data_IF_763433544507
#
_entry.id   IF_763433544507
#
_cell.length_a   1.000
_cell.length_b   1.000
_cell.length_c   1.000
_cell.angle_alpha   90.00
_cell.angle_beta   90.00
_cell.angle_gamma   90.00
#
_symmetry.space_group_name_H-M   'P 1'
#
loop_
_entity.id
_entity.type
_entity.pdbx_description
1 polymer ?
#
# COMPACT_ATOMS: atom_id res chain seq x y z
N UNK A 1 0.04 -42.90 41.25
CA UNK A 1 0.43 -42.62 39.91
C UNK A 1 0.63 -41.28 40.10
N UNK A 2 1.34 -40.45 40.27
CA UNK A 2 1.43 -38.85 40.74
C UNK A 2 1.81 -38.18 39.00
N UNK A 3 0.65 -37.28 39.09
CA UNK A 3 0.44 -36.17 37.91
C UNK A 3 1.96 -35.06 38.10
N UNK A 4 2.66 -35.09 37.41
CA UNK A 4 3.58 -33.90 38.06
C UNK A 4 3.12 -32.77 36.68
N UNK A 5 2.94 -31.79 36.61
CA UNK A 5 2.44 -31.15 35.67
C UNK A 5 3.51 -30.49 35.75
N UNK A 6 4.71 -30.61 34.67
CA UNK A 6 5.58 -29.05 34.20
C UNK A 6 4.79 -28.28 33.61
N UNK A 7 5.29 -27.14 34.44
CA UNK A 7 4.65 -25.79 34.05
C UNK A 7 5.66 -25.39 33.06
N UNK A 8 5.41 -25.45 32.00
CA UNK A 8 6.22 -24.38 31.04
C UNK A 8 5.70 -23.26 30.96
N UNK A 9 5.91 -22.61 32.62
CA UNK A 9 5.60 -20.93 32.41
C UNK A 9 6.88 -20.70 30.96
N UNK A 10 5.98 -20.09 29.70
CA UNK A 10 7.07 -19.46 28.57
C UNK A 10 7.72 -18.80 29.33
N UNK A 11 9.34 -18.71 29.95
CA UNK A 11 10.17 -17.65 30.11
C UNK A 11 10.14 -16.49 28.74
N UNK A 12 9.37 -15.89 28.88
CA UNK A 12 9.17 -14.34 28.38
C UNK A 12 10.77 -13.61 28.49
N UNK A 13 11.42 -14.50 27.47
CA UNK A 13 13.50 -13.77 27.23
C UNK A 13 13.26 -11.95 27.55
N UNK A 14 13.29 -11.64 28.08
CA UNK A 14 13.47 -9.79 28.81
C UNK A 14 13.80 -9.66 26.98
N UNK A 15 13.11 -9.09 26.20
CA UNK A 15 13.20 -8.55 24.99
C UNK A 15 14.69 -7.93 24.77
N UNK A 16 15.95 -8.97 24.01
CA UNK A 16 17.28 -7.92 24.15
C UNK A 16 16.83 -6.40 23.41
N UNK A 17 17.92 -5.87 24.30
CA UNK A 17 17.57 -4.38 23.68
C UNK A 17 17.66 -4.44 22.30
N UNK A 18 16.52 -2.70 22.16
CA UNK A 18 16.77 -2.32 21.21
C UNK A 18 17.87 -1.81 20.03
N UNK A 19 17.85 -2.38 18.74
CA UNK A 19 19.31 -2.89 17.72
C UNK A 19 19.38 -1.04 17.60
N UNK A 20 20.61 -1.12 16.83
CA UNK A 20 21.31 0.54 16.46
C UNK A 20 21.27 0.55 14.98
N UNK A 21 21.11 1.69 13.88
CA UNK A 21 21.08 0.91 12.66
C UNK A 21 21.29 2.42 11.81
N UNK A 22 22.17 2.44 10.41
CA UNK A 22 21.71 3.40 9.91
C UNK A 22 21.33 3.02 8.59
N UNK A 23 21.89 4.34 7.11
CA UNK A 23 20.93 3.98 6.22
C UNK A 23 19.99 4.35 6.03
N UNK A 24 18.96 4.64 4.24
CA UNK A 24 18.32 4.98 4.07
C UNK A 24 18.72 6.55 3.47
N UNK A 25 17.61 7.24 3.37
CA UNK A 25 17.56 8.83 2.95
C UNK A 25 18.31 9.67 4.53
N UNK A 26 19.28 9.74 4.67
CA UNK A 26 20.03 11.07 5.54
C UNK A 26 20.07 10.36 6.97
N UNK A 27 20.18 11.13 7.72
CA UNK A 27 20.66 10.60 9.15
C UNK A 27 19.43 10.30 10.05
N UNK A 28 19.48 8.95 11.05
CA UNK A 28 17.93 9.01 11.67
C UNK A 28 17.44 10.57 12.55
N UNK A 29 16.32 9.96 12.22
CA UNK A 29 15.00 11.29 12.80
C UNK A 29 14.64 10.73 14.30
N UNK A 30 15.11 11.81 15.04
CA UNK A 30 14.89 11.63 16.68
C UNK A 30 13.28 11.99 16.74
N UNK A 31 12.36 11.43 17.41
CA UNK A 31 10.88 11.44 17.78
C UNK A 31 10.41 10.59 19.02
N UNK A 32 9.81 11.76 19.79
CA UNK A 32 9.17 11.32 20.59
C UNK A 32 7.49 10.60 20.86
N UNK A 33 7.17 9.67 21.51
CA UNK A 33 5.70 8.89 20.64
C UNK A 33 5.08 8.19 22.25
N UNK A 34 4.02 8.87 23.02
CA UNK A 34 3.86 8.53 24.05
C UNK A 34 4.77 8.31 25.17
N UNK A 35 5.92 9.62 25.12
CA UNK A 35 6.29 9.69 26.36
C UNK A 35 7.36 8.72 25.97
N UNK A 36 7.98 7.83 24.82
CA UNK A 36 8.97 6.99 24.66
C UNK A 36 9.65 7.72 23.41
N UNK A 37 11.20 7.75 23.62
CA UNK A 37 12.01 8.59 22.88
C UNK A 37 12.40 7.36 21.72
N UNK A 38 12.39 7.71 20.39
CA UNK A 38 12.85 6.62 19.05
C UNK A 38 13.67 7.49 18.41
N UNK A 39 14.38 6.58 17.48
CA UNK A 39 14.97 7.35 16.18
C UNK A 39 14.64 6.24 15.21
N UNK A 40 14.10 6.85 14.02
CA UNK A 40 13.90 6.34 12.69
C UNK A 40 14.13 6.37 11.47
N UNK A 41 14.56 5.49 10.62
CA UNK A 41 14.82 5.49 9.15
C UNK A 41 14.25 5.44 8.15
N UNK A 42 14.09 6.17 7.07
CA UNK A 42 13.42 6.29 6.10
C UNK A 42 13.97 5.52 4.50
N UNK A 43 13.41 5.10 3.84
CA UNK A 43 13.61 4.22 2.57
C UNK A 43 13.04 4.45 1.54
N UNK A 44 13.07 5.54 0.72
CA UNK A 44 12.34 5.51 -0.55
C UNK A 44 12.99 5.01 -1.63
N UNK A 45 14.01 4.41 -1.36
CA UNK A 45 14.83 3.83 -3.19
C UNK A 45 15.38 2.68 -2.09
N UNK A 46 15.53 1.54 -3.10
CA UNK A 46 16.54 -0.07 -2.54
C UNK A 46 17.99 1.11 -2.01
N UNK A 47 17.92 -0.06 -1.03
CA UNK A 47 19.23 0.28 -0.13
C UNK A 47 19.66 -0.56 1.12
N UNK A 48 20.61 -0.29 1.50
CA UNK A 48 21.43 -1.07 3.11
C UNK A 48 20.92 -0.47 4.21
N UNK A 49 20.05 -0.87 4.91
CA UNK A 49 20.28 -0.70 6.42
C UNK A 49 21.78 -1.52 7.18
N UNK A 50 22.83 -0.50 7.68
CA UNK A 50 23.45 -0.85 8.19
C UNK A 50 23.31 -1.29 9.68
N UNK A 51 23.26 -2.14 10.15
CA UNK A 51 23.11 -2.59 11.67
C UNK A 51 24.51 -2.27 12.33
N UNK A 52 24.66 -1.54 13.29
CA UNK A 52 25.54 -1.00 14.10
C UNK A 52 25.60 -2.00 15.41
N UNK A 53 24.07 -2.40 15.90
CA UNK A 53 24.17 -2.82 17.26
C UNK A 53 23.00 -3.99 16.97
N UNK A 54 23.21 -5.03 17.21
CA UNK A 54 21.88 -6.23 16.67
C UNK A 54 20.69 -5.86 18.07
N UNK A 55 19.55 -6.44 17.57
CA UNK A 55 18.74 -5.65 18.76
C UNK A 55 17.27 -6.11 17.50
N UNK A 56 15.95 -5.33 18.53
CA UNK A 56 14.53 -5.19 17.93
C UNK A 56 14.75 -3.82 17.18
N UNK A 57 14.03 -4.16 16.18
CA UNK A 57 13.47 -3.06 15.68
C UNK A 57 12.00 -3.39 15.18
N UNK A 58 11.66 -2.11 15.17
CA UNK A 58 9.99 -2.14 14.66
C UNK A 58 9.93 -1.24 13.13
N UNK A 59 9.56 -1.88 12.58
CA UNK A 59 8.91 -1.68 10.97
C UNK A 59 7.87 -0.78 10.50
N UNK A 60 7.69 -0.69 9.44
CA UNK A 60 6.03 -0.06 8.72
C UNK A 60 6.49 0.36 7.38
N UNK A 61 6.27 -1.30 6.61
CA UNK A 61 6.89 -1.18 5.01
C UNK A 61 5.77 -1.06 4.10
N UNK A 62 5.54 -0.07 3.16
CA UNK A 62 4.37 0.19 2.63
C UNK A 62 4.95 -0.86 0.93
N UNK A 63 3.95 -1.30 0.40
CA UNK A 63 3.99 -1.73 -1.20
C UNK A 63 4.53 -0.76 -1.93
N UNK A 64 4.51 -1.25 -3.47
CA UNK A 64 3.96 -0.47 -4.07
C UNK A 64 2.19 0.27 -4.74
N UNK A 65 2.04 1.39 -5.04
CA UNK A 65 0.43 1.40 -5.50
C UNK A 65 0.41 0.72 -6.81
N UNK A 66 -0.95 0.26 -6.82
CA UNK A 66 -1.30 -0.41 -8.28
C UNK A 66 -1.91 0.83 -9.58
N UNK A 67 -1.23 0.70 -10.77
CA UNK A 67 -1.91 1.69 -12.01
C UNK A 67 -3.23 1.18 -12.30
N UNK A 68 -4.23 1.65 -13.25
CA UNK A 68 -5.16 1.20 -13.81
C UNK A 68 -4.89 0.40 -14.95
N UNK A 69 -6.04 0.08 -15.60
CA UNK A 69 -6.10 -0.95 -17.03
C UNK A 69 -7.56 0.05 -17.75
N UNK A 70 -7.11 0.27 -18.81
CA UNK A 70 -8.36 0.58 -19.45
C UNK A 70 -8.72 0.13 -20.75
N UNK A 71 -10.35 -0.43 -20.64
CA UNK A 71 -10.41 -1.63 -21.45
C UNK A 71 -11.22 -0.82 -22.39
N UNK A 72 -12.01 -0.11 -21.78
CA UNK A 72 -13.24 0.86 -22.36
C UNK A 72 -13.24 2.22 -21.55
N UNK A 73 -14.61 3.24 -22.10
CA UNK A 73 -14.58 4.68 -21.94
C UNK A 73 -13.95 5.25 -20.53
N UNK A 74 -14.29 4.26 -19.21
CA UNK A 74 -13.74 5.19 -17.94
C UNK A 74 -13.32 4.31 -17.75
N UNK A 75 -11.87 4.30 -16.80
CA UNK A 75 -11.12 3.16 -16.08
C UNK A 75 -11.14 3.38 -14.52
N UNK A 76 -11.06 2.50 -14.06
CA UNK A 76 -11.07 2.85 -12.57
C UNK A 76 -10.11 3.22 -11.93
N UNK A 77 -10.30 3.44 -10.75
CA UNK A 77 -8.79 4.05 -9.72
C UNK A 77 -7.97 2.79 -9.18
N UNK A 78 -6.92 2.82 -9.44
CA UNK A 78 -5.45 2.15 -8.60
C UNK A 78 -6.04 1.68 -6.81
N UNK A 79 -5.66 0.98 -6.87
CA UNK A 79 -5.81 0.32 -5.35
C UNK A 79 -4.03 0.65 -4.89
N UNK A 80 -4.51 0.67 -3.51
CA UNK A 80 -2.92 0.93 -2.40
C UNK A 80 -2.37 -0.39 -2.39
N UNK A 81 -1.05 0.09 -2.47
CA UNK A 81 -0.42 -0.95 -2.03
C UNK A 81 -0.37 -1.19 -0.32
N UNK A 82 -0.27 -2.58 -0.19
CA UNK A 82 -0.11 -3.34 1.35
C UNK A 82 0.82 -2.41 2.72
N UNK A 83 0.05 -2.38 3.50
CA UNK A 83 0.65 -1.70 4.44
C UNK A 83 1.28 -2.85 5.48
N UNK A 84 2.31 -3.00 6.38
CA UNK A 84 2.87 -4.36 7.03
C UNK A 84 3.61 -3.22 8.01
N UNK A 85 3.25 -3.70 9.49
CA UNK A 85 4.01 -3.34 10.64
C UNK A 85 3.60 -4.01 11.54
N UNK A 86 5.24 -4.47 12.29
CA UNK A 86 5.83 -4.83 13.00
C UNK A 86 6.90 -4.70 13.72
N UNK A 87 7.51 -5.79 14.42
CA UNK A 87 9.00 -5.82 14.92
C UNK A 87 9.70 -6.91 14.36
N UNK A 88 10.70 -6.52 14.49
CA UNK A 88 12.14 -7.54 13.52
C UNK A 88 13.37 -7.71 14.94
N UNK A 89 13.81 -8.83 14.69
CA UNK A 89 15.39 -8.85 14.69
C UNK A 89 16.25 -9.06 13.83
N UNK A 90 16.81 -7.67 14.61
CA UNK A 90 18.35 -7.97 13.06
C UNK A 90 19.75 -7.97 13.99
N UNK A 91 20.40 -8.72 13.22
CA UNK A 91 22.08 -9.06 14.06
C UNK A 91 22.83 -8.74 12.87
N UNK A 92 22.73 -8.42 11.65
CA UNK A 92 23.31 -7.85 10.51
C UNK A 92 22.63 -6.95 9.66
N UNK A 93 23.62 -6.55 8.40
CA UNK A 93 23.01 -5.17 7.34
C UNK A 93 22.09 -6.19 6.50
N UNK A 94 21.07 -5.67 6.26
CA UNK A 94 20.08 -6.00 5.47
C UNK A 94 19.77 -5.07 4.28
N UNK A 95 19.36 -5.72 3.24
CA UNK A 95 18.46 -5.18 1.71
C UNK A 95 17.49 -4.47 1.89
N UNK A 96 16.96 -3.03 2.10
CA UNK A 96 15.26 -2.75 2.10
C UNK A 96 15.45 -2.69 0.82
N UNK A 97 14.67 -3.39 0.03
CA UNK A 97 13.97 -3.11 -1.15
C UNK A 97 12.89 -2.54 -1.42
N UNK A 98 12.60 -1.10 -2.68
CA UNK A 98 11.48 -0.76 -2.66
C UNK A 98 10.62 -1.10 -3.80
N UNK A 99 9.75 -0.94 -3.53
CA UNK A 99 8.61 -1.56 -4.32
C UNK A 99 8.37 -0.91 -5.20
N UNK A 100 8.31 -0.69 -6.68
CA UNK A 100 8.14 0.07 -7.19
C UNK A 100 6.50 0.12 -8.02
N UNK A 101 5.45 1.16 -7.79
CA UNK A 101 3.76 0.84 -8.57
C UNK A 101 3.75 0.42 -9.67
N UNK A 102 3.15 -0.19 -10.05
CA UNK A 102 2.62 -0.61 -11.41
C UNK A 102 2.29 0.02 -12.52
N UNK A 103 2.58 -0.19 -13.68
CA UNK A 103 2.41 0.84 -15.20
C UNK A 103 0.88 0.25 -15.68
N UNK A 104 -0.06 0.89 -16.11
CA UNK A 104 -0.72 0.50 -17.25
C UNK A 104 -0.20 -0.70 -18.39
N UNK A 105 -0.64 -1.00 -18.68
CA UNK A 105 -0.85 -2.01 -19.92
C UNK A 105 -2.57 -2.05 -20.72
N UNK A 106 -1.93 -1.64 -22.28
CA UNK A 106 -3.36 -1.77 -22.89
C UNK A 106 -3.03 -2.52 -23.50
N UNK A 107 -4.14 -3.51 -23.46
CA UNK A 107 -4.58 -4.68 -24.16
C UNK A 107 -3.90 -6.09 -24.15
N UNK A 108 -4.30 -6.76 -22.59
CA UNK A 108 -4.35 -8.11 -22.71
C UNK A 108 -4.54 -8.21 -20.95
N UNK A 109 -5.37 -9.34 -20.83
CA UNK A 109 -5.86 -9.90 -19.42
C UNK A 109 -5.11 -10.20 -18.58
N UNK A 110 -3.69 -9.58 -18.64
CA UNK A 110 -2.46 -10.07 -17.49
C UNK A 110 -2.56 -9.15 -16.28
N UNK A 111 -2.77 -9.46 -15.44
CA UNK A 111 -2.67 -8.40 -14.36
C UNK A 111 -1.13 -8.15 -13.72
N UNK A 112 -1.11 -6.93 -14.09
CA UNK A 112 0.19 -6.01 -13.41
C UNK A 112 0.29 -6.15 -12.03
N UNK A 113 1.31 -6.29 -11.59
CA UNK A 113 1.11 -6.74 -9.76
C UNK A 113 2.27 -5.35 -9.88
N UNK A 114 1.94 -4.36 -8.40
CA UNK A 114 3.64 -3.60 -7.99
C UNK A 114 4.64 -4.53 -7.33
N UNK A 115 5.51 -3.83 -7.15
CA UNK A 115 6.45 -4.51 -7.04
C UNK A 115 6.28 -4.61 -5.35
N UNK A 116 6.89 -5.55 -4.73
CA UNK A 116 7.03 -5.94 -3.15
C UNK A 116 7.64 -4.53 -2.66
N UNK A 117 7.98 -3.89 -1.27
CA UNK A 117 8.65 -3.44 -0.22
C UNK A 117 9.05 -4.41 0.51
N UNK A 118 10.77 -5.13 0.69
CA UNK A 118 10.69 -5.81 1.80
C UNK A 118 12.26 -5.40 2.06
N UNK A 119 11.99 -6.29 4.03
CA UNK A 119 13.00 -5.90 4.73
C UNK A 119 14.25 -7.38 4.42
N UNK A 120 14.86 -7.21 4.13
CA UNK A 120 16.17 -8.74 4.41
C UNK A 120 16.20 -9.10 2.92
N UNK A 121 17.46 -10.20 3.17
CA UNK A 121 17.98 -11.26 2.12
C UNK A 121 18.47 -12.31 2.97
N UNK A 122 17.82 -13.13 3.46
CA UNK A 122 18.42 -14.46 3.62
C UNK A 122 17.03 -15.03 4.17
N UNK A 123 16.27 -16.26 4.27
CA UNK A 123 15.19 -17.37 4.90
C UNK A 123 14.93 -17.40 6.59
N UNK A 124 14.80 -17.56 7.29
CA UNK A 124 13.07 -17.49 6.81
C UNK A 124 11.93 -15.86 6.92
N UNK A 125 12.83 -14.73 7.58
CA UNK A 125 12.19 -13.90 7.32
C UNK A 125 12.42 -13.00 6.56
N UNK A 126 11.48 -12.55 5.72
CA UNK A 126 11.18 -11.67 4.51
C UNK A 126 9.48 -10.60 5.16
N UNK A 127 9.95 -9.57 5.69
CA UNK A 127 8.70 -8.86 5.83
C UNK A 127 8.33 -7.90 4.44
N UNK A 128 7.28 -8.66 3.48
CA UNK A 128 6.95 -7.90 2.19
C UNK A 128 5.39 -6.98 2.72
N UNK A 129 5.53 -6.14 1.82
CA UNK A 129 4.27 -5.53 1.43
C UNK A 129 4.24 -5.67 0.68
N UNK A 130 3.11 -6.37 -0.39
CA UNK A 130 2.44 -6.49 -1.46
C UNK A 130 1.88 -5.22 -2.13
N UNK A 131 2.21 -5.04 -3.66
CA UNK A 131 1.56 -4.69 -4.73
C UNK A 131 0.25 -4.74 -4.74
N UNK A 132 -0.16 -4.35 -5.77
CA UNK A 132 -2.21 -4.34 -6.11
C UNK A 132 -1.69 -4.82 -7.34
N UNK A 133 -2.97 -5.77 -7.63
CA UNK A 133 -3.81 -6.05 -8.96
C UNK A 133 -4.99 -6.13 -9.49
N UNK A 134 -4.41 -5.38 -10.79
CA UNK A 134 -6.03 -5.31 -11.39
C UNK A 134 -6.63 -6.13 -12.50
N UNK A 135 -8.17 -6.20 -12.44
CA UNK A 135 -8.75 -7.16 -13.12
C UNK A 135 -9.51 -6.51 -14.37
N UNK A 136 -9.59 -7.30 -15.77
CA UNK A 136 -10.73 -6.56 -16.68
C UNK A 136 -12.25 -7.26 -16.34
N UNK A 137 -12.95 -6.30 -16.20
CA UNK A 137 -14.16 -6.84 -16.22
C UNK A 137 -14.71 -8.13 -17.61
N UNK A 138 -15.35 -8.49 -17.72
CA UNK A 138 -15.72 -9.67 -18.67
C UNK A 138 -15.95 -11.07 -18.18
N UNK A 139 -15.61 -11.68 -17.44
CA UNK A 139 -15.64 -13.48 -16.68
C UNK A 139 -15.52 -13.38 -15.39
N UNK A 140 -16.38 -12.62 -14.51
CA UNK A 140 -16.32 -13.14 -12.82
C UNK A 140 -15.51 -13.57 -12.42
N UNK A 141 -14.51 -12.59 -12.52
CA UNK A 141 -12.69 -12.88 -12.29
C UNK A 141 -13.13 -12.47 -10.55
N UNK A 142 -12.85 -13.74 -10.30
CA UNK A 142 -12.58 -13.89 -8.68
C UNK A 142 -11.18 -14.18 -8.56
N UNK A 143 -10.36 -13.30 -8.52
CA UNK A 143 -8.72 -13.21 -8.55
C UNK A 143 -8.16 -12.91 -7.45
N UNK A 144 -7.61 -13.29 -6.45
CA UNK A 144 -6.72 -12.95 -5.21
C UNK A 144 -6.35 -11.43 -4.49
N UNK A 145 -7.22 -10.83 -4.22
CA UNK A 145 -6.98 -9.57 -3.59
C UNK A 145 -5.82 -9.73 -2.19
N UNK A 146 -5.10 -9.33 -2.88
CA UNK A 146 -3.90 -8.99 -1.97
C UNK A 146 -3.08 -7.77 -2.31
N UNK A 147 -3.46 -6.08 -1.36
CA UNK A 147 -3.11 -5.45 -1.57
C UNK A 147 -4.13 -3.96 -2.12
N UNK A 148 -5.46 -3.65 -1.79
CA UNK A 148 -5.66 -2.74 -2.21
C UNK A 148 -7.18 -3.21 -3.76
N UNK A 149 -8.23 -2.32 -4.00
CA UNK A 149 -9.19 -2.48 -4.82
C UNK A 149 -9.28 -2.11 -6.31
N UNK A 150 -9.76 -3.13 -6.61
CA UNK A 150 -10.07 -2.55 -8.42
C UNK A 150 -11.67 -1.63 -8.60
N UNK A 151 -10.93 -0.60 -9.47
CA UNK A 151 -12.41 0.10 -10.01
C UNK A 151 -12.79 -0.65 -10.97
N UNK A 152 -13.80 -0.83 -10.74
CA UNK A 152 -15.22 -1.85 -12.32
C UNK A 152 -14.85 -0.73 -13.01
N UNK A 153 -14.94 -2.02 -14.49
CA UNK A 153 -15.67 -0.91 -15.97
C UNK A 153 -16.97 -1.65 -16.15
N UNK A 154 -17.94 -0.71 -16.61
CA UNK A 154 -19.18 -0.88 -17.12
C UNK A 154 -20.27 -1.58 -16.61
N UNK A 155 -20.43 -1.27 -15.08
CA UNK A 155 -21.59 -2.09 -14.39
C UNK A 155 -21.14 -3.02 -13.98
N UNK A 156 -19.90 -3.12 -13.90
CA UNK A 156 -19.19 -4.72 -13.13
C UNK A 156 -19.20 -4.31 -11.55
N UNK A 157 -19.24 -5.56 -10.77
CA UNK A 157 -19.17 -5.40 -9.17
C UNK A 157 -18.18 -5.96 -8.61
N UNK A 158 -16.90 -5.66 -8.09
CA UNK A 158 -16.59 -6.13 -7.29
C UNK A 158 -16.88 -7.46 -6.24
N UNK A 159 -16.30 -8.62 -6.25
CA UNK A 159 -16.93 -9.06 -5.31
C UNK A 159 -15.28 -9.92 -4.47
N UNK A 160 -15.16 -9.61 -4.11
CA UNK A 160 -13.69 -9.30 -2.82
C UNK A 160 -14.10 -9.57 -1.37
N UNK A 161 -13.25 -10.14 -0.75
CA UNK A 161 -13.36 -10.25 0.47
C UNK A 161 -12.27 -8.78 1.44
N UNK A 162 -12.71 -8.23 2.19
CA UNK A 162 -12.25 -6.92 2.32
C UNK A 162 -11.03 -7.70 3.78
N UNK A 163 -9.86 -7.36 3.67
CA UNK A 163 -8.97 -7.89 4.88
C UNK A 163 -8.29 -6.59 5.08
N UNK A 164 -8.36 -6.22 6.73
CA UNK A 164 -7.16 -5.05 7.34
C UNK A 164 -5.72 -5.50 6.69
N UNK A 165 -5.38 -6.38 6.61
CA UNK A 165 -3.85 -6.93 6.20
C UNK A 165 -3.64 -6.39 4.86
N UNK A 166 -4.43 -6.86 3.79
CA UNK A 166 -4.35 -6.57 2.51
C UNK A 166 -4.88 -5.45 1.63
N UNK A 167 -5.64 -4.82 2.22
CA UNK A 167 -6.17 -3.70 2.11
C UNK A 167 -7.99 -3.68 1.94
N UNK A 168 -8.26 -2.66 1.26
CA UNK A 168 -9.94 -2.22 0.88
C UNK A 168 -10.43 -2.88 -0.32
N UNK A 169 -11.54 -3.43 -1.05
CA UNK A 169 -11.48 -3.42 -2.12
C UNK A 169 -11.86 -2.27 -2.79
N UNK A 170 -12.36 -2.04 -4.22
CA UNK A 170 -12.39 -0.89 -5.13
C UNK A 170 -13.96 -0.91 -5.31
N UNK A 171 -14.42 0.27 -5.49
CA UNK A 171 -15.92 0.47 -5.70
C UNK A 171 -15.90 -0.04 -7.60
N UNK A 172 -17.03 -0.20 -7.24
CA UNK A 172 -18.31 -0.55 -8.46
C UNK A 172 -18.35 0.69 -9.69
N UNK A 173 -18.24 0.41 -10.86
CA UNK A 173 -18.95 1.19 -11.74
C UNK A 173 -20.49 0.66 -12.09
N UNK A 174 -20.96 1.95 -12.40
CA UNK A 174 -22.45 1.82 -12.41
C UNK A 174 -22.96 1.94 -14.20
N UNK A 175 -21.98 2.35 -14.99
CA UNK A 175 -22.05 2.66 -16.24
C UNK A 175 -20.84 2.41 -17.05
N UNK A 176 -21.16 2.49 -18.55
CA UNK A 176 -20.07 2.67 -19.54
C UNK A 176 -19.01 4.03 -19.44
N UNK A 177 -19.72 5.18 -18.69
CA UNK A 177 -19.11 6.58 -18.47
C UNK A 177 -18.63 6.81 -17.18
N UNK A 178 -18.49 5.65 -16.08
CA UNK A 178 -17.74 6.27 -14.96
C UNK A 178 -17.04 4.56 -14.33
N UNK A 179 -15.62 5.25 -14.33
CA UNK A 179 -15.08 3.50 -13.07
C UNK A 179 -15.31 4.05 -11.74
N UNK A 180 -15.50 2.66 -10.99
CA UNK A 180 -15.19 2.92 -9.31
C UNK A 180 -13.87 3.50 -9.16
N UNK A 181 -13.83 4.07 -7.62
CA UNK A 181 -12.07 4.72 -7.22
C UNK A 181 -11.64 2.81 -6.73
N UNK A 182 -10.50 3.44 -6.50
CA UNK A 182 -9.58 1.96 -5.98
C UNK A 182 -9.73 2.11 -4.93
N UNK A 183 -9.61 0.78 -4.35
CA UNK A 183 -9.55 0.87 -2.31
C UNK A 183 -8.53 1.11 -2.07
N UNK A 184 -8.47 1.93 -0.94
CA UNK A 184 -6.93 2.21 0.44
C UNK A 184 -6.89 0.78 1.13
N UNK A 185 -5.61 1.25 2.23
CA UNK A 185 -5.79 0.52 3.41
C UNK A 185 -6.57 0.69 4.19
N UNK A 186 -7.26 1.63 4.43
CA UNK A 186 -8.12 1.61 5.86
C UNK A 186 -10.03 1.95 5.33
N UNK A 187 -10.54 1.77 4.03
CA UNK A 187 -11.50 1.97 3.57
C UNK A 187 -11.61 1.79 2.24
N UNK A 188 -12.84 1.62 1.77
CA UNK A 188 -12.95 1.13 0.22
C UNK A 188 -13.02 1.76 -0.97
N UNK A 189 -12.90 2.00 -2.20
CA UNK A 189 -13.21 3.07 -3.23
C UNK A 189 -14.78 3.21 -3.14
N UNK A 190 -15.16 4.48 -3.04
CA UNK A 190 -17.05 4.79 -3.67
C UNK A 190 -16.86 4.37 -5.27
N UNK A 191 -18.04 3.85 -5.25
CA UNK A 191 -18.71 3.45 -7.09
C UNK A 191 -18.88 4.92 -7.52
N UNK A 192 -18.66 4.63 -8.90
CA UNK A 192 -18.97 5.84 -9.81
C UNK A 192 -20.90 5.85 -9.60
N UNK A 193 -20.69 6.71 -10.25
CA UNK A 193 -22.32 7.64 -10.69
C UNK A 193 -22.48 8.06 -12.19
N UNK A 194 -23.61 7.56 -12.82
CA UNK A 194 -24.05 8.15 -13.69
C UNK A 194 -22.73 8.19 -15.25
N UNK A 195 -21.91 10.08 -15.26
CA UNK A 195 -21.16 10.38 -16.07
C UNK A 195 -19.56 10.59 -14.59
N UNK A 196 -20.05 10.55 -13.45
CA UNK A 196 -19.10 10.62 -12.42
C UNK A 196 -18.29 9.20 -11.69
N UNK A 197 -16.85 9.38 -11.75
CA UNK A 197 -15.94 8.50 -11.40
C UNK A 197 -16.09 7.90 -9.61
N UNK A 198 -15.77 6.76 -9.13
CA UNK A 198 -16.49 7.18 -7.83
C UNK A 198 -14.56 7.45 -7.43
N UNK A 199 -15.20 7.48 -6.02
CA UNK A 199 -14.25 7.76 -4.71
C UNK A 199 -12.91 6.99 -4.52
N UNK A 200 -12.00 7.71 -4.30
CA UNK A 200 -10.81 6.90 -4.06
C UNK A 200 -10.82 6.07 -2.39
N UNK A 201 -10.38 5.02 -2.34
CA UNK A 201 -10.43 4.67 -0.63
C UNK A 201 -9.24 5.49 0.62
N UNK A 202 -9.85 5.41 1.65
CA UNK A 202 -8.74 6.05 2.61
C UNK A 202 -7.44 5.06 2.90
N UNK A 203 -6.97 5.78 3.50
CA UNK A 203 -5.13 5.31 3.38
C UNK A 203 -4.69 5.11 4.60
N UNK A 204 -3.66 4.28 5.01
CA UNK A 204 -2.92 4.09 6.80
C UNK A 204 -2.33 5.65 6.97
N UNK A 205 -2.93 6.30 8.31
CA UNK A 205 -1.96 7.18 8.86
C UNK A 205 -1.06 6.84 9.86
N UNK A 206 -0.02 6.80 9.23
CA UNK A 206 2.10 6.35 9.78
C UNK A 206 2.33 7.45 10.94
N UNK A 207 1.61 9.01 11.22
CA UNK A 207 1.59 9.51 12.44
C UNK A 207 1.83 8.54 13.83
N UNK A 208 1.35 7.42 14.18
CA UNK A 208 1.30 6.60 15.08
C UNK A 208 3.26 6.18 14.89
N UNK A 209 3.54 6.32 13.91
CA UNK A 209 4.53 5.55 13.78
C UNK A 209 5.95 6.51 13.66
N UNK A 210 5.89 7.39 12.82
CA UNK A 210 6.82 8.71 12.80
C UNK A 210 6.95 9.58 13.59
N UNK A 211 5.45 9.82 14.22
CA UNK A 211 5.41 11.08 15.42
C UNK A 211 4.69 12.02 14.29
N UNK A 212 3.76 13.37 15.28
CA UNK A 212 3.88 14.43 15.10
C UNK A 212 2.40 14.14 14.09
N UNK A 213 2.05 15.39 13.11
CA UNK A 213 0.64 15.31 12.93
C UNK A 213 0.43 14.46 11.72
N UNK A 214 -1.03 13.72 11.60
CA UNK A 214 -1.91 12.90 10.85
C UNK A 214 -0.44 13.16 9.08
N UNK A 215 -0.80 12.07 8.83
CA UNK A 215 -0.24 11.78 7.76
C UNK A 215 -0.21 10.34 7.24
N UNK A 216 -0.91 10.29 5.66
CA UNK A 216 -1.32 9.31 5.32
C UNK A 216 -1.06 8.71 4.09
N UNK A 217 -0.67 7.50 4.06
CA UNK A 217 0.03 6.66 3.21
C UNK A 217 -1.16 5.75 2.64
N UNK A 218 -0.69 4.62 1.39
CA UNK A 218 -1.40 3.90 0.97
C UNK A 218 -3.26 4.16 0.73
N UNK A 219 -3.04 5.30 -0.14
CA UNK A 219 -4.86 5.49 -0.83
C UNK A 219 -4.94 4.71 -1.98
N UNK A 220 -6.38 4.61 -2.39
CA UNK A 220 -6.84 4.49 -3.27
C UNK A 220 -6.72 5.71 -4.50
N UNK A 221 -6.87 5.23 -5.77
CA UNK A 221 -6.86 6.43 -6.62
C UNK A 221 -8.48 6.87 -7.12
N UNK A 222 -8.79 7.93 -6.99
CA UNK A 222 -10.59 7.94 -8.33
C UNK A 222 -10.24 7.49 -9.48
N UNK A 223 -11.83 7.29 -9.86
CA UNK A 223 -11.82 6.61 -10.91
C UNK A 223 -12.38 7.57 -12.00
N UNK A 224 -11.97 6.82 -13.17
CA UNK A 224 -12.40 8.27 -14.56
C UNK A 224 -13.82 8.17 -14.86
N UNK A 225 -14.16 9.10 -15.27
CA UNK A 225 -16.02 9.62 -15.24
C UNK A 225 -15.81 10.45 -16.82
N UNK A 226 -16.83 10.43 -17.53
CA UNK A 226 -17.01 10.93 -18.71
C UNK A 226 -17.34 12.26 -18.70
N UNK A 227 -17.59 13.14 -17.74
CA UNK A 227 -17.96 14.30 -17.25
C UNK A 227 -16.81 14.64 -15.84
N UNK A 228 -16.61 14.18 -15.01
CA UNK A 228 -15.68 13.99 -13.57
C UNK A 228 -15.50 12.94 -13.16
N UNK A 229 -14.18 13.28 -12.98
CA UNK A 229 -13.59 12.48 -12.41
C UNK A 229 -13.47 12.11 -11.02
N UNK A 230 -13.63 11.01 -10.39
CA UNK A 230 -13.99 10.52 -8.95
C UNK A 230 -12.80 11.24 -7.96
N UNK A 231 -13.19 11.87 -6.90
CA UNK A 231 -11.87 12.98 -6.09
C UNK A 231 -11.01 11.69 -5.06
N UNK A 232 -9.91 12.18 -4.71
CA UNK A 232 -9.09 11.57 -4.12
C UNK A 232 -9.60 11.11 -2.40
N UNK A 233 -9.18 10.07 -1.40
CA UNK A 233 -9.40 10.34 -0.61
C UNK A 233 -7.97 11.56 0.15
N UNK A 234 -8.18 12.07 1.33
CA UNK A 234 -7.10 12.50 1.24
C UNK A 234 -5.80 12.77 1.46
N UNK A 235 -4.44 13.26 0.32
CA UNK A 235 -3.03 12.35 0.09
C UNK A 235 -3.90 11.56 -0.81
N UNK A 236 -4.47 11.09 -1.75
CA UNK A 236 -4.54 10.59 -2.42
C UNK A 236 -4.96 10.70 -4.00
N UNK A 237 -4.85 10.53 -5.25
CA UNK A 237 -5.16 10.81 -6.64
C UNK A 237 -6.38 10.78 -7.29
N UNK A 238 -6.93 11.97 -8.01
CA UNK A 238 -7.88 12.48 -8.50
C UNK A 238 -8.31 11.19 -9.68
N UNK A 239 -9.41 11.06 -9.99
CA UNK A 239 -9.73 10.71 -11.62
C UNK A 239 -9.90 11.70 -12.22
N UNK A 240 -9.43 11.56 -13.41
CA UNK A 240 -10.02 12.50 -14.20
C UNK A 240 -10.94 12.34 -15.69
N UNK A 241 -12.03 13.42 -16.17
CA UNK A 241 -12.62 13.35 -17.13
C UNK A 241 -11.63 13.76 -18.91
N UNK A 242 -11.82 13.13 -19.55
CA UNK A 242 -11.14 13.61 -21.09
C UNK A 242 -9.30 13.61 -21.21
N UNK A 243 -8.49 13.85 -19.89
CA UNK A 243 -7.64 13.97 -19.66
C UNK A 243 -6.75 12.95 -19.78
N UNK A 244 -5.12 12.55 -19.18
CA UNK A 244 -4.24 12.01 -18.72
C UNK A 244 -4.53 12.05 -17.44
N UNK A 245 -4.73 10.79 -16.69
CA UNK A 245 -4.82 10.59 -14.91
C UNK A 245 -3.39 10.34 -14.70
N UNK A 246 -3.71 11.68 -13.30
CA UNK A 246 -2.51 11.41 -12.25
C UNK A 246 -2.19 10.29 -12.19
N UNK A 247 -0.83 10.49 -12.10
CA UNK A 247 0.09 9.05 -11.33
C UNK A 247 -0.18 8.92 -9.61
N UNK A 248 0.33 8.30 -8.86
CA UNK A 248 0.34 7.68 -7.98
C UNK A 248 2.10 8.55 -7.27
N UNK A 249 1.77 9.21 -6.25
CA UNK A 249 3.11 10.07 -5.55
C UNK A 249 4.35 9.11 -5.73
N UNK A 250 5.36 9.55 -5.46
CA UNK A 250 6.66 8.93 -5.19
C UNK A 250 6.29 8.54 -3.33
N UNK A 251 6.86 7.10 -2.96
CA UNK A 251 7.11 6.86 -2.08
C UNK A 251 5.49 7.10 -0.86
N UNK A 252 4.16 6.46 -1.52
CA UNK A 252 3.43 6.55 -0.86
C UNK A 252 2.76 5.11 -0.73
N UNK A 253 2.73 4.41 -1.57
CA UNK A 253 1.97 3.33 -1.99
C UNK A 253 0.57 3.35 -2.50
N UNK A 254 0.97 4.77 -2.98
CA UNK A 254 -0.74 4.87 -3.46
C UNK A 254 -1.56 4.57 -4.98
N UNK A 255 -2.44 4.34 -5.32
CA UNK A 255 -2.80 3.73 -6.58
C UNK A 255 -2.88 5.39 -7.49
N UNK A 256 -3.16 5.25 -8.75
CA UNK A 256 -3.05 5.66 -9.90
C UNK A 256 -4.33 6.22 -10.08
N UNK A 257 -4.76 7.60 -10.54
CA UNK A 257 -6.04 7.84 -11.17
C UNK A 257 -6.50 7.19 -12.33
N UNK A 258 -8.35 7.35 -12.26
CA UNK A 258 -8.33 6.38 -13.26
C UNK A 258 -9.00 7.49 -14.24
N UNK A 259 -8.88 7.50 -15.87
CA UNK A 259 -9.56 7.97 -16.85
C UNK A 259 -10.80 7.58 -18.38
N UNK A 260 -10.58 8.97 -18.22
CA UNK A 260 -12.14 8.44 -19.60
C UNK A 260 -11.80 9.19 -20.73
N UNK A 261 -11.92 8.30 -21.95
CA UNK A 261 -11.77 8.50 -23.20
C UNK A 261 -10.22 8.66 -23.68
N UNK A 262 -8.98 8.57 -22.92
CA UNK A 262 -8.12 8.25 -23.24
C UNK A 262 -7.23 7.11 -22.80
N UNK A 263 -6.32 6.62 -23.57
CA UNK A 263 -5.95 5.52 -23.57
C UNK A 263 -4.59 5.33 -22.62
N UNK A 264 -3.91 6.37 -21.84
CA UNK A 264 -3.58 6.17 -20.32
C UNK A 264 -4.62 6.17 -19.34
N UNK A 265 -3.48 5.86 -18.50
CA UNK A 265 -4.00 5.62 -17.15
C UNK A 265 -3.03 6.27 -15.75
N UNK A 266 -3.04 6.48 -14.77
CA UNK A 266 -2.13 6.93 -13.79
C UNK A 266 -1.58 5.67 -13.10
N UNK A 267 -0.13 5.75 -13.13
CA UNK A 267 0.65 4.79 -12.48
C UNK A 267 0.73 4.54 -11.34
N UNK A 268 0.58 3.60 -10.43
CA UNK A 268 0.93 3.68 -9.05
C UNK A 268 2.10 4.11 -8.36
N UNK A 269 2.03 4.66 -7.03
CA UNK A 269 3.19 5.07 -6.52
C UNK A 269 4.39 3.79 -6.08
N UNK A 270 5.06 4.30 -6.06
CA UNK A 270 6.30 3.77 -5.29
C UNK A 270 6.26 3.53 -3.49
N UNK A 271 6.38 2.39 -3.13
CA UNK A 271 6.49 1.96 -1.78
C UNK A 271 7.26 3.04 -1.04
N UNK A 272 7.04 2.73 0.61
CA UNK A 272 8.44 3.24 1.30
C UNK A 272 8.37 2.08 2.36
N UNK A 273 9.48 2.27 3.27
CA UNK A 273 9.49 2.07 4.54
C UNK A 273 10.24 2.86 5.11
N UNK A 274 9.91 2.23 6.76
CA UNK A 274 10.00 2.99 7.91
C UNK A 274 10.98 2.06 9.19
N UNK A 275 11.75 1.99 9.73
CA UNK A 275 12.68 1.19 10.53
C UNK A 275 12.95 2.10 11.72
N UNK A 276 12.82 1.63 12.84
CA UNK A 276 12.28 2.41 13.81
C UNK A 276 13.20 1.54 15.25
N UNK A 277 13.78 2.41 16.06
CA UNK A 277 14.08 1.93 17.58
C UNK A 277 13.95 2.63 18.45
N UNK A 278 13.78 1.95 19.82
CA UNK A 278 13.90 2.88 21.06
C UNK A 278 15.37 3.29 21.69
N UNK A 279 15.15 4.49 21.59
CA UNK A 279 16.83 5.48 22.23
C UNK A 279 16.12 5.63 24.42
N UNK A 280 16.78 4.87 24.83
CA UNK A 280 16.62 4.80 26.45
C UNK A 280 17.98 6.27 26.64
#
# INVERSE_FOLDING_TARGET
MGYVSASNTPTIIAQSAYGRATGGIGSPTAVTISGVNYEYLTFNSTGTLTVTTAGWFDYLAIGGGGGNVHYANAGGGGGAGQVSCGSIYLSANQTITIGAGSSFYVYSVYVNQASNTVIGAASPFNVGAFGNTESTAGTGASTIFVGGGNGSLGGATSTGTESSLNGYRGGDSTSTLNGGGGGGQSARGGNGSSSTGGTGGAGYDISAFIGGSTTYKAQGGGGGGSATGGTAATGGVAGSANTTPPNGGANTGQGGGGGYGTPTTGNGGSGVCYIRWSVS
#
